data_IF_626683902056
#
_entry.id   IF_626683902056
#
_cell.length_a   1.000
_cell.length_b   1.000
_cell.length_c   1.000
_cell.angle_alpha   90.00
_cell.angle_beta   90.00
_cell.angle_gamma   90.00
#
_symmetry.space_group_name_H-M   'P 1'
#
loop_
_entity.id
_entity.type
_entity.pdbx_description
1 polymer ?
#
# COMPACT_ATOMS: atom_id res chain seq x y z
N UNK A 1 66.98 16.90 3.31
CA UNK A 1 65.92 16.70 4.26
C UNK A 1 65.00 17.22 3.02
N UNK A 2 64.21 16.72 2.43
CA UNK A 2 62.89 16.09 3.21
C UNK A 2 61.83 17.02 3.91
N UNK A 3 60.80 17.44 3.34
CA UNK A 3 59.63 17.36 3.86
C UNK A 3 58.39 18.09 2.45
N UNK A 4 57.49 16.94 2.13
CA UNK A 4 56.70 16.98 1.45
C UNK A 4 55.80 17.02 1.92
N UNK A 5 55.03 17.81 2.17
CA UNK A 5 53.20 18.17 2.89
C UNK A 5 52.18 18.64 2.41
N UNK A 6 51.42 17.26 2.40
CA UNK A 6 49.89 18.20 1.92
C UNK A 6 49.44 18.49 0.97
N UNK A 7 49.24 17.59 -0.17
CA UNK A 7 47.78 17.55 -1.42
C UNK A 7 46.69 17.57 -0.20
N UNK A 8 46.03 18.77 -0.40
CA UNK A 8 44.53 18.85 0.39
C UNK A 8 43.54 18.49 -0.92
N UNK A 9 42.96 17.37 -0.53
CA UNK A 9 41.73 16.41 -1.28
C UNK A 9 40.52 17.40 -1.01
N UNK A 10 39.80 18.14 -1.98
CA UNK A 10 38.62 18.79 -1.58
C UNK A 10 37.97 17.65 -2.04
N UNK A 11 37.48 17.16 -1.37
CA UNK A 11 36.07 15.96 -1.71
C UNK A 11 35.16 17.35 -1.98
N UNK A 12 34.65 17.57 -3.17
CA UNK A 12 33.24 18.12 -3.61
C UNK A 12 32.31 17.60 -2.81
N UNK A 13 31.62 17.35 -2.52
CA UNK A 13 30.13 17.17 -2.14
C UNK A 13 29.04 17.37 -3.01
N UNK A 14 28.89 17.10 -4.28
CA UNK A 14 27.47 17.29 -4.36
C UNK A 14 25.89 17.19 -3.70
N UNK A 15 25.68 18.47 -3.51
CA UNK A 15 24.41 18.23 -2.94
C UNK A 15 23.27 18.16 -4.13
N UNK A 16 22.94 16.94 -4.11
CA UNK A 16 21.70 16.92 -4.99
C UNK A 16 20.62 17.30 -4.23
N UNK A 17 20.03 18.36 -5.34
CA UNK A 17 18.60 19.26 -5.05
C UNK A 17 17.94 17.59 -5.71
N UNK A 18 17.38 16.86 -4.60
CA UNK A 18 16.02 16.41 -5.11
C UNK A 18 14.45 17.52 -5.33
N UNK A 19 14.28 17.75 -6.16
CA UNK A 19 12.92 18.25 -6.70
C UNK A 19 11.93 17.36 -6.23
N UNK A 20 11.41 18.32 -5.08
CA UNK A 20 9.88 17.73 -3.98
C UNK A 20 8.79 17.70 -5.15
N UNK A 21 9.16 17.43 -5.95
CA UNK A 21 7.24 17.60 -7.34
C UNK A 21 6.96 15.97 -7.33
N UNK A 22 7.55 15.21 -6.68
CA UNK A 22 7.08 13.49 -6.69
C UNK A 22 6.44 13.43 -5.98
N UNK A 23 6.00 13.78 -5.05
CA UNK A 23 5.17 13.41 -3.84
C UNK A 23 3.84 13.74 -3.21
N UNK A 24 3.45 13.81 -4.71
CA UNK A 24 1.68 14.11 -4.08
C UNK A 24 1.43 12.96 -4.70
N UNK A 25 1.75 11.81 -5.85
CA UNK A 25 1.41 10.95 -5.86
C UNK A 25 2.15 9.60 -5.16
N UNK A 26 2.95 9.61 -4.10
CA UNK A 26 3.65 8.62 -3.84
C UNK A 26 2.55 7.65 -2.74
N UNK A 27 1.82 7.20 -3.53
CA UNK A 27 0.76 6.16 -2.22
C UNK A 27 -0.58 5.80 -3.56
N UNK A 28 -1.12 6.29 -4.45
CA UNK A 28 -1.75 6.34 -5.24
C UNK A 28 -2.07 4.61 -5.99
N UNK A 29 -3.02 4.27 -5.47
CA UNK A 29 -3.18 2.70 -6.46
C UNK A 29 -3.27 2.97 -8.07
N UNK A 30 -1.81 2.45 -8.51
CA UNK A 30 -2.10 3.28 -9.73
C UNK A 30 -2.91 1.34 -11.10
N UNK A 31 -3.81 2.17 -11.54
CA UNK A 31 -4.56 1.23 -11.80
C UNK A 31 -4.99 1.25 -14.06
N UNK A 32 -5.12 0.64 -14.73
CA UNK A 32 -5.32 0.37 -16.10
C UNK A 32 -5.87 -0.98 -16.74
N UNK A 33 -6.33 -0.63 -17.72
CA UNK A 33 -5.95 -1.87 -18.60
C UNK A 33 -4.67 -2.27 -19.43
N UNK A 34 -4.51 -3.93 -19.85
CA UNK A 34 -3.52 -4.44 -19.81
C UNK A 34 -3.47 -4.23 -21.63
N UNK A 35 -4.79 -3.52 -22.45
CA UNK A 35 -4.18 -2.94 -23.77
C UNK A 35 -6.05 -2.22 -23.74
N UNK A 36 -5.45 -1.01 -24.22
CA UNK A 36 -6.82 -0.28 -24.34
C UNK A 36 -7.69 -0.89 -25.73
N UNK A 37 -7.39 -1.05 -26.93
CA UNK A 37 -7.65 -1.65 -27.94
C UNK A 37 -8.96 -3.03 -27.26
N UNK A 38 -8.17 -3.98 -26.61
CA UNK A 38 -8.66 -5.29 -26.53
C UNK A 38 -8.40 -5.70 -25.27
N UNK A 39 -9.00 -4.63 -24.11
CA UNK A 39 -8.74 -4.67 -22.72
C UNK A 39 -9.27 -6.72 -22.46
N UNK A 40 -7.86 -7.28 -21.63
CA UNK A 40 -8.34 -8.53 -21.04
C UNK A 40 -8.14 -8.72 -20.00
N UNK A 41 -7.96 -7.85 -19.16
CA UNK A 41 -7.65 -7.55 -17.72
C UNK A 41 -7.67 -6.53 -16.89
N UNK A 42 -7.65 -5.93 -16.07
CA UNK A 42 -7.41 -4.79 -15.57
C UNK A 42 -6.37 -5.06 -15.10
N UNK A 43 -5.33 -4.22 -14.63
CA UNK A 43 -4.11 -4.04 -13.98
C UNK A 43 -3.77 -3.13 -12.85
N UNK A 44 -3.31 -3.17 -11.94
CA UNK A 44 -2.77 -3.03 -10.62
C UNK A 44 -1.42 -2.73 -10.92
N UNK A 45 -0.50 -1.63 -10.28
CA UNK A 45 0.79 -1.52 -10.87
C UNK A 45 1.40 -2.03 -8.94
N UNK A 46 2.36 -2.87 -9.00
CA UNK A 46 2.63 -3.41 -8.11
C UNK A 46 4.18 -2.90 -7.76
N UNK A 47 4.41 -2.55 -6.53
CA UNK A 47 5.43 -1.94 -5.64
C UNK A 47 5.78 -3.00 -4.87
N UNK A 48 5.38 -3.61 -4.08
CA UNK A 48 5.23 -4.00 -2.67
C UNK A 48 4.77 -5.89 -2.98
N UNK A 49 5.15 -6.65 -2.49
CA UNK A 49 4.31 -8.27 -3.11
C UNK A 49 4.45 -8.76 -1.55
N UNK A 50 3.45 -9.67 -1.29
CA UNK A 50 3.49 -10.94 -0.17
C UNK A 50 4.35 -12.22 -0.95
N UNK A 51 4.63 -12.66 0.16
CA UNK A 51 5.14 -14.07 -0.01
C UNK A 51 4.53 -14.96 -1.14
N UNK A 52 2.83 -14.59 -1.23
CA UNK A 52 1.93 -15.20 -2.23
C UNK A 52 2.08 -14.45 -3.40
N UNK A 53 2.44 -13.47 -3.51
CA UNK A 53 2.41 -12.98 -4.90
C UNK A 53 1.24 -11.76 -4.93
N UNK A 54 0.84 -11.49 -3.74
CA UNK A 54 -0.57 -10.62 -3.79
C UNK A 54 0.31 -9.12 -3.48
N UNK A 55 -0.39 -8.46 -4.59
CA UNK A 55 0.42 -6.59 -4.20
C UNK A 55 0.35 -6.21 -2.72
N UNK A 56 0.69 -5.08 -2.28
CA UNK A 56 0.87 -5.02 -1.02
C UNK A 56 0.48 -3.51 -0.84
N UNK A 57 -0.17 -2.50 -0.90
CA UNK A 57 -0.08 -0.83 -0.57
C UNK A 57 -0.30 -0.70 0.80
N UNK A 58 -0.04 0.61 1.42
CA UNK A 58 0.50 1.05 2.32
C UNK A 58 -0.40 2.54 2.85
N UNK A 59 -1.02 2.65 4.05
CA UNK A 59 -1.60 4.00 4.09
C UNK A 59 -2.05 4.23 6.10
N UNK A 60 -2.01 5.91 6.40
CA UNK A 60 -2.19 5.82 7.31
C UNK A 60 -3.42 6.00 7.79
N UNK A 61 -4.08 5.97 8.71
CA UNK A 61 -5.46 6.24 9.00
C UNK A 61 -4.82 8.34 10.01
N UNK A 62 -5.77 8.82 9.44
CA UNK A 62 -5.72 10.35 9.88
C UNK A 62 -6.91 10.77 10.63
N UNK A 63 -6.79 12.07 11.58
CA UNK A 63 -8.11 12.78 12.09
C UNK A 63 -8.58 14.06 10.88
N UNK A 64 -9.79 13.22 10.32
CA UNK A 64 -9.99 14.17 9.29
C UNK A 64 -10.73 15.87 9.89
N UNK A 65 -11.31 15.78 11.29
CA UNK A 65 -12.41 16.76 11.23
C UNK A 65 -11.22 17.11 12.95
N UNK A 66 -10.36 18.14 12.45
CA UNK A 66 -9.85 19.19 14.02
C UNK A 66 -11.12 19.31 15.19
N UNK A 67 -12.59 19.35 14.85
CA UNK A 67 -13.07 20.10 15.58
C UNK A 67 -14.10 19.07 16.24
N UNK A 68 -13.77 17.28 15.71
CA UNK A 68 -14.48 15.99 16.28
C UNK A 68 -13.29 15.45 16.61
N UNK A 69 -12.33 15.66 17.72
CA UNK A 69 -11.81 15.08 18.01
C UNK A 69 -11.79 13.28 18.29
N UNK A 70 -11.32 12.76 17.53
CA UNK A 70 -11.39 10.96 17.38
C UNK A 70 -12.31 10.73 16.56
N UNK A 71 -12.30 11.50 15.29
CA UNK A 71 -12.94 10.88 13.81
C UNK A 71 -12.00 10.50 12.63
N UNK A 72 -11.34 9.34 12.27
CA UNK A 72 -10.29 8.46 11.85
C UNK A 72 -10.50 8.83 10.27
N UNK A 73 -10.02 8.65 9.57
CA UNK A 73 -10.52 8.13 8.36
C UNK A 73 -9.04 8.08 7.54
N UNK A 74 -9.06 7.30 5.93
CA UNK A 74 -7.54 7.65 5.35
C UNK A 74 -9.09 8.16 3.71
N UNK A 75 -8.30 9.08 3.45
CA UNK A 75 -9.06 9.49 2.13
C UNK A 75 -7.94 8.87 1.00
N UNK A 76 -6.43 8.32 1.43
CA UNK A 76 -5.29 7.83 0.73
C UNK A 76 -5.74 6.20 1.05
N UNK A 77 -4.90 5.35 0.31
CA UNK A 77 -4.45 6.06 -0.63
C UNK A 77 -5.54 5.94 -1.99
N UNK A 78 -5.75 7.00 -2.95
CA UNK A 78 -6.29 7.16 -4.27
C UNK A 78 -6.20 6.06 -4.99
N UNK A 79 -7.20 6.27 -6.15
CA UNK A 79 -6.86 5.40 -7.04
C UNK A 79 -6.94 6.25 -8.39
N UNK A 80 -5.94 5.72 -9.18
CA UNK A 80 -5.77 6.95 -10.84
C UNK A 80 -5.20 5.88 -11.52
N UNK A 81 -5.03 6.70 -13.18
CA UNK A 81 -4.75 5.39 -14.01
C UNK A 81 -2.80 7.14 -14.00
N UNK A 82 -2.27 5.85 -14.70
CA UNK A 82 -0.97 6.67 -14.89
C UNK A 82 -0.26 6.67 -16.22
N UNK A 83 -0.62 7.44 -17.15
CA UNK A 83 -1.17 7.48 -18.43
C UNK A 83 0.53 7.74 -18.91
N UNK A 84 1.90 7.89 -18.13
CA UNK A 84 2.92 7.66 -18.47
C UNK A 84 3.53 6.50 -18.79
N UNK A 85 2.78 5.48 -18.13
CA UNK A 85 2.92 3.86 -18.03
C UNK A 85 1.87 3.09 -18.87
N UNK A 86 1.31 3.92 -19.47
CA UNK A 86 0.16 3.42 -20.53
C UNK A 86 -0.97 2.58 -19.18
N UNK A 87 -0.84 2.65 -18.16
CA UNK A 87 -2.01 2.47 -17.30
C UNK A 87 -3.56 3.57 -17.94
N UNK A 88 -4.17 2.96 -18.51
CA UNK A 88 -5.33 3.61 -19.30
C UNK A 88 -6.68 3.05 -18.94
N UNK A 89 -7.98 3.72 -18.77
CA UNK A 89 -8.98 3.12 -19.33
C UNK A 89 -9.95 3.49 -20.28
N UNK A 90 -11.29 2.76 -20.91
CA UNK A 90 -11.72 3.32 -22.01
C UNK A 90 -12.80 4.53 -21.10
N UNK A 91 -13.09 4.87 -21.75
CA UNK A 91 -13.97 6.44 -21.58
C UNK A 91 -15.63 5.38 -21.35
N UNK A 92 -15.96 5.82 -20.04
CA UNK A 92 -17.25 5.76 -19.85
C UNK A 92 -17.26 4.32 -19.03
N UNK A 93 -16.24 3.43 -18.99
CA UNK A 93 -16.04 2.18 -18.07
C UNK A 93 -16.25 2.77 -16.51
N UNK A 94 -16.96 1.93 -15.62
CA UNK A 94 -16.96 2.05 -14.55
C UNK A 94 -15.85 1.31 -13.39
N UNK A 95 -14.48 1.96 -13.03
CA UNK A 95 -13.97 0.64 -11.98
C UNK A 95 -14.81 0.86 -10.49
N UNK A 96 -15.09 -0.25 -10.22
CA UNK A 96 -15.24 -0.84 -8.60
C UNK A 96 -14.27 -1.28 -7.77
N UNK A 97 -14.16 -1.19 -6.76
CA UNK A 97 -13.45 -1.81 -5.78
C UNK A 97 -14.37 -3.40 -5.27
N UNK A 98 -13.98 -4.15 -5.07
CA UNK A 98 -14.28 -5.50 -4.41
C UNK A 98 -13.68 -6.18 -3.29
N UNK A 99 -14.43 -5.98 -1.91
CA UNK A 99 -13.71 -6.84 -0.90
C UNK A 99 -13.73 -7.83 -0.94
N UNK A 100 -12.66 -8.75 -0.62
CA UNK A 100 -12.65 -10.18 -0.80
C UNK A 100 -12.93 -10.46 0.80
N UNK A 101 -13.39 -11.97 0.88
CA UNK A 101 -13.25 -12.42 2.42
C UNK A 101 -11.89 -13.01 2.44
N UNK A 102 -10.42 -12.38 3.04
CA UNK A 102 -9.02 -12.77 3.09
C UNK A 102 -9.19 -14.06 3.74
N UNK A 103 -10.00 -14.88 4.41
CA UNK A 103 -9.55 -16.28 5.36
C UNK A 103 -9.74 -16.96 4.05
N UNK A 104 -10.48 -16.99 2.84
CA UNK A 104 -10.73 -17.87 2.11
C UNK A 104 -9.72 -17.37 0.62
N UNK A 105 -9.45 -16.52 0.74
CA UNK A 105 -8.71 -15.90 -0.85
C UNK A 105 -6.85 -15.46 -0.76
N UNK A 106 -6.36 -15.86 0.85
CA UNK A 106 -4.68 -15.67 1.53
C UNK A 106 -5.14 -16.66 2.49
N UNK A 107 -3.62 -17.00 2.49
CA UNK A 107 -2.84 -18.04 3.93
C UNK A 107 -3.15 -17.23 4.93
N UNK A 108 -2.44 -15.66 5.08
CA UNK A 108 -2.33 -14.76 6.17
C UNK A 108 -3.35 -14.02 6.35
N UNK A 109 -5.09 -14.33 5.56
CA UNK A 109 -5.93 -13.62 5.67
C UNK A 109 -6.72 -14.23 7.07
N UNK A 110 -7.61 -13.59 7.52
CA UNK A 110 -8.98 -13.85 8.96
C UNK A 110 -10.24 -13.37 8.73
N UNK A 111 -10.27 -12.61 7.53
CA UNK A 111 -11.58 -12.54 7.13
C UNK A 111 -11.84 -10.83 6.10
N UNK A 112 -13.00 -10.49 6.56
CA UNK A 112 -13.32 -8.89 5.53
C UNK A 112 -12.48 -7.93 5.76
N UNK A 113 -12.38 -7.69 7.69
CA UNK A 113 -11.26 -6.28 7.99
C UNK A 113 -10.05 -7.42 8.78
N UNK A 114 -8.73 -7.10 8.47
CA UNK A 114 -8.02 -7.76 8.98
C UNK A 114 -7.39 -6.66 9.97
N UNK A 115 -7.63 -7.17 11.37
CA UNK A 115 -6.85 -6.10 11.93
C UNK A 115 -5.50 -6.82 13.04
N UNK A 116 -4.74 -6.33 12.66
CA UNK A 116 -3.16 -6.84 13.36
C UNK A 116 -3.10 -6.01 14.33
N UNK A 117 -3.29 -6.71 15.99
CA UNK A 117 -3.49 -6.58 17.34
C UNK A 117 -1.84 -6.28 17.64
N UNK A 118 -0.67 -5.27 17.97
CA UNK A 118 0.28 -5.32 18.27
C UNK A 118 0.59 -5.72 19.79
N UNK A 119 -0.57 -6.30 20.60
CA UNK A 119 -0.14 -6.66 22.12
C UNK A 119 0.24 -8.33 22.00
N UNK A 120 -0.99 -8.75 21.30
CA UNK A 120 -1.03 -10.22 20.88
C UNK A 120 -0.24 -10.71 19.74
N UNK A 121 0.15 -9.77 18.74
CA UNK A 121 1.18 -9.71 17.90
C UNK A 121 0.46 -10.83 16.85
N UNK A 122 -0.85 -10.63 16.60
CA UNK A 122 -1.37 -11.74 15.40
C UNK A 122 -2.65 -10.41 14.61
N UNK A 123 -2.95 -11.24 13.64
CA UNK A 123 -4.27 -10.94 12.75
C UNK A 123 -5.28 -11.22 13.55
N UNK A 124 -6.62 -10.49 13.21
CA UNK A 124 -7.37 -10.72 14.29
C UNK A 124 -8.48 -10.24 13.32
N UNK A 125 -9.89 -10.98 13.23
CA UNK A 125 -11.19 -10.72 12.20
C UNK A 125 -12.14 -9.24 12.89
N UNK A 126 -11.62 -8.83 14.07
CA UNK A 126 -12.41 -7.57 14.98
C UNK A 126 -12.15 -6.67 14.32
N UNK A 127 -11.65 -6.28 13.73
CA UNK A 127 -12.12 -4.91 12.76
C UNK A 127 -13.38 -4.41 12.03
N UNK A 128 -14.03 -2.89 12.51
CA UNK A 128 -15.05 -2.84 11.82
C UNK A 128 -14.93 -1.15 10.85
N UNK A 129 -15.15 -1.31 9.78
CA UNK A 129 -14.77 -0.39 8.66
C UNK A 129 -16.19 -0.13 7.70
N UNK A 130 -15.94 1.11 7.43
CA UNK A 130 -16.75 1.64 6.21
C UNK A 130 -15.92 1.93 4.99
N UNK A 131 -16.32 1.82 4.00
CA UNK A 131 -15.80 2.19 2.45
C UNK A 131 -16.93 3.28 1.78
N UNK A 132 -16.11 4.28 1.97
CA UNK A 132 -17.26 5.63 0.93
C UNK A 132 -17.11 5.96 -0.02
N UNK A 133 -17.58 5.99 -0.75
CA UNK A 133 -16.92 6.50 -2.72
C UNK A 133 -18.06 8.17 -2.45
N UNK A 134 -17.69 8.65 -4.10
CA UNK A 134 -17.93 9.50 -3.53
C UNK A 134 -19.28 9.76 -4.91
N UNK A 135 -19.67 8.42 -4.99
CA UNK A 135 -20.68 8.69 -5.49
C UNK A 135 -22.06 8.32 -4.88
N UNK A 136 -23.00 9.34 -5.10
CA UNK A 136 -24.15 9.73 -4.33
C UNK A 136 -25.38 8.77 -4.52
N UNK A 137 -25.23 8.01 -6.04
CA UNK A 137 -25.81 6.52 -6.35
C UNK A 137 -25.43 5.18 -5.70
N UNK A 138 -24.24 5.12 -4.76
CA UNK A 138 -24.28 3.69 -4.26
C UNK A 138 -23.97 3.81 -2.70
N UNK A 139 -24.76 2.87 -2.16
CA UNK A 139 -24.55 3.19 -0.55
C UNK A 139 -23.60 2.67 -0.40
N UNK A 140 -23.23 3.22 1.10
CA UNK A 140 -21.44 2.98 1.76
C UNK A 140 -21.31 1.36 1.96
N UNK A 141 -20.63 0.79 1.64
CA UNK A 141 -19.92 -0.44 2.48
C UNK A 141 -19.68 -0.48 3.87
N UNK A 142 -20.45 -1.31 4.46
CA UNK A 142 -20.08 -1.54 5.57
C UNK A 142 -19.65 -2.80 6.00
N UNK A 143 -18.33 -3.49 6.91
CA UNK A 143 -17.67 -4.14 6.87
C UNK A 143 -17.42 -4.71 8.63
N UNK A 144 -17.57 -5.94 8.83
CA UNK A 144 -17.28 -6.14 10.29
C UNK A 144 -16.15 -7.42 9.77
N UNK A 145 -15.48 -7.41 10.73
CA UNK A 145 -14.35 -8.42 10.08
C UNK A 145 -14.12 -10.00 10.22
N UNK A 146 -15.48 -10.77 10.16
CA UNK A 146 -15.67 -11.90 9.83
C UNK A 146 -16.91 -11.71 8.82
N UNK A 147 -17.52 -10.40 8.42
CA UNK A 147 -19.15 -10.20 7.88
C UNK A 147 -19.08 -8.68 7.24
N UNK A 148 -19.74 -8.74 6.06
CA UNK A 148 -20.77 -7.59 5.52
C UNK A 148 -22.15 -7.55 6.00
N UNK A 149 -22.13 -6.39 6.58
CA UNK A 149 -23.19 -5.65 7.28
C UNK A 149 -23.88 -4.35 6.08
N UNK A 150 -23.72 -4.20 5.01
CA UNK A 150 -24.17 -3.48 3.73
C UNK A 150 -25.35 -4.53 3.05
N UNK A 151 -24.73 -5.57 3.14
CA UNK A 151 -25.15 -6.55 1.99
C UNK A 151 -24.36 -6.71 0.26
N UNK A 152 -23.13 -5.59 0.17
CA UNK A 152 -22.59 -5.78 -0.96
C UNK A 152 -21.09 -5.75 -0.93
N UNK A 153 -20.13 -6.50 -1.20
CA UNK A 153 -18.69 -6.29 -1.45
C UNK A 153 -18.20 -5.18 -2.27
N UNK A 154 -18.87 -4.41 -3.02
CA UNK A 154 -18.65 -3.52 -3.54
C UNK A 154 -18.68 -2.19 -3.41
N UNK A 155 -17.81 -1.05 -4.01
CA UNK A 155 -17.78 0.34 -3.92
C UNK A 155 -17.51 0.93 -5.31
N UNK A 156 -17.50 1.63 -5.98
CA UNK A 156 -17.42 2.61 -7.00
C UNK A 156 -16.61 3.61 -6.81
N UNK A 157 -15.52 3.52 -7.46
CA UNK A 157 -14.73 4.24 -7.44
C UNK A 157 -14.81 5.70 -8.41
N UNK A 158 -14.39 5.12 -9.36
CA UNK A 158 -14.44 6.29 -10.75
C UNK A 158 -15.18 5.54 -11.90
N UNK A 159 -15.32 6.72 -12.90
CA UNK A 159 -15.23 6.26 -14.60
C UNK A 159 -14.48 6.65 -15.23
N UNK A 160 -13.86 6.10 -16.45
CA UNK A 160 -13.17 7.04 -17.11
C UNK A 160 -13.20 7.95 -17.60
N UNK A 161 -12.81 9.09 -17.99
CA UNK A 161 -13.12 10.49 -18.38
C UNK A 161 -12.68 10.38 -20.07
N UNK A 162 -12.89 11.73 -20.53
CA UNK A 162 -12.82 11.86 -21.76
C UNK A 162 -11.08 11.51 -22.22
N UNK A 163 -10.21 11.71 -21.21
CA UNK A 163 -8.78 11.57 -21.20
C UNK A 163 -8.48 10.20 -21.04
N UNK A 164 -9.05 9.15 -20.85
CA UNK A 164 -9.07 7.98 -20.55
C UNK A 164 -8.68 7.78 -18.96
N UNK A 165 -8.78 8.74 -18.14
CA UNK A 165 -8.31 8.47 -17.44
C UNK A 165 -9.35 8.42 -16.05
N UNK A 166 -9.39 7.85 -14.70
CA UNK A 166 -9.93 7.79 -13.45
C UNK A 166 -8.82 9.10 -12.32
N UNK A 167 -9.22 9.01 -11.23
CA UNK A 167 -8.51 9.56 -10.24
C UNK A 167 -9.65 10.44 -9.30
N UNK A 168 -9.96 8.76 -8.22
CA UNK A 168 -10.79 9.43 -7.16
C UNK A 168 -10.27 8.92 -6.14
N UNK A 169 -10.66 9.37 -4.65
CA UNK A 169 -10.42 9.28 -3.57
C UNK A 169 -11.57 8.37 -3.10
N UNK A 170 -11.32 7.02 -2.37
CA UNK A 170 -12.55 6.37 -1.73
C UNK A 170 -12.05 6.59 -0.02
N UNK A 171 -13.18 6.91 0.70
CA UNK A 171 -12.70 7.17 2.15
C UNK A 171 -13.14 5.53 2.49
N UNK A 172 -11.99 5.29 3.44
CA UNK A 172 -11.72 4.19 4.64
C UNK A 172 -11.92 4.80 6.10
N UNK A 173 -13.13 4.34 6.47
CA UNK A 173 -13.48 4.89 8.09
C UNK A 173 -13.66 3.79 9.15
N UNK A 174 -13.43 3.88 10.33
CA UNK A 174 -13.23 3.04 11.49
C UNK A 174 -14.63 3.49 12.00
N UNK A 175 -15.74 2.44 11.94
CA UNK A 175 -16.94 2.86 12.40
C UNK A 175 -16.83 2.71 14.06
N UNK A 176 -15.78 2.83 14.63
CA UNK A 176 -15.72 2.56 16.27
C UNK A 176 -14.90 3.42 16.48
N UNK A 177 -14.33 4.74 15.39
CA UNK A 177 -13.36 5.31 15.88
C UNK A 177 -12.46 5.23 17.17
N UNK A 178 -13.58 6.05 18.25
CA UNK A 178 -12.87 6.47 19.37
C UNK A 178 -12.84 5.18 20.17
N UNK A 179 -13.08 4.36 19.89
CA UNK A 179 -12.62 2.77 20.47
C UNK A 179 -11.99 1.96 19.93
N UNK A 180 -11.72 2.24 18.67
CA UNK A 180 -11.19 1.62 17.57
C UNK A 180 -9.23 1.62 18.80
N UNK A 181 -8.86 0.06 18.54
CA UNK A 181 -7.44 -0.45 19.49
C UNK A 181 -6.55 0.18 18.06
N UNK A 182 -5.80 0.53 18.66
CA UNK A 182 -4.21 0.62 17.74
C UNK A 182 -3.97 -0.40 16.93
N UNK A 183 -3.37 -0.15 15.83
CA UNK A 183 -2.96 -1.30 15.38
C UNK A 183 -2.75 -1.39 13.70
N UNK A 184 -2.78 -2.06 13.17
CA UNK A 184 -3.03 -2.06 11.33
C UNK A 184 -4.51 -2.95 10.83
N UNK A 185 -5.36 -2.20 10.00
CA UNK A 185 -6.46 -2.84 8.99
C UNK A 185 -6.10 -3.10 7.97
N UNK A 186 -6.06 -3.88 7.59
CA UNK A 186 -6.00 -4.34 5.93
C UNK A 186 -7.30 -5.21 5.52
N UNK A 187 -7.47 -4.70 4.48
CA UNK A 187 -8.42 -5.53 3.65
C UNK A 187 -7.31 -6.28 2.40
N UNK A 188 -7.79 -7.37 1.83
CA UNK A 188 -7.97 -7.73 0.74
C UNK A 188 -8.95 -7.70 -0.09
N UNK A 189 -8.40 -6.56 -1.63
CA UNK A 189 -9.59 -6.45 -2.41
C UNK A 189 -8.77 -6.80 -3.92
N UNK A 190 -9.91 -6.60 -4.96
CA UNK A 190 -9.97 -7.01 -6.42
C UNK A 190 -10.40 -5.34 -6.78
N UNK A 191 -10.17 -5.04 -7.94
CA UNK A 191 -10.53 -3.97 -9.00
C UNK A 191 -11.88 -4.82 -9.98
N UNK A 192 -12.65 -4.28 -9.76
CA UNK A 192 -13.54 -5.33 -11.27
C UNK A 192 -13.53 -3.38 -11.99
N UNK A 193 -14.03 -4.05 -13.52
CA UNK A 193 -14.91 -3.40 -14.30
C UNK A 193 -16.02 -3.41 -14.54
N UNK A 194 -16.66 -2.44 -15.64
CA UNK A 194 -18.13 -2.37 -15.77
C UNK A 194 -18.88 -3.86 -15.79
N UNK A 195 -20.30 -4.22 -15.72
CA UNK A 195 -20.93 -5.27 -15.23
C UNK A 195 -21.92 -6.04 -16.56
N UNK A 196 -21.36 -6.88 -17.18
CA UNK A 196 -22.83 -7.46 -17.78
C UNK A 196 -24.47 -7.60 -16.93
N UNK A 197 -25.49 -8.30 -17.80
CA UNK A 197 -26.40 -7.98 -17.43
C UNK A 197 -27.17 -9.10 -16.35
N UNK A 198 -25.76 -10.16 -15.94
CA UNK A 198 -26.10 -11.30 -15.43
C UNK A 198 -25.56 -10.59 -13.82
N UNK A 199 -24.69 -9.44 -13.73
CA UNK A 199 -24.00 -9.02 -12.70
C UNK A 199 -22.33 -9.42 -12.50
N UNK A 200 -21.90 -9.85 -13.22
CA UNK A 200 -20.50 -10.81 -13.36
C UNK A 200 -19.51 -9.28 -13.96
N UNK A 201 -18.12 -9.40 -13.74
CA UNK A 201 -17.51 -8.11 -13.88
C UNK A 201 -16.93 -8.42 -15.07
N UNK A 202 -17.14 -7.67 -16.11
CA UNK A 202 -16.45 -8.05 -17.13
C UNK A 202 -14.65 -7.81 -17.09
N UNK A 203 -13.80 -6.96 -16.82
CA UNK A 203 -12.63 -7.41 -16.18
C UNK A 203 -12.99 -7.43 -14.82
N UNK A 204 -11.41 -8.25 -14.32
CA UNK A 204 -11.16 -8.00 -12.89
C UNK A 204 -9.45 -8.01 -12.82
N UNK A 205 -9.00 -7.32 -12.04
CA UNK A 205 -7.82 -7.09 -11.23
C UNK A 205 -6.82 -8.72 -11.12
N UNK A 206 -5.86 -8.72 -10.67
CA UNK A 206 -5.20 -9.17 -9.46
C UNK A 206 -5.51 -9.15 -8.14
N UNK A 207 -5.47 -9.77 -7.09
CA UNK A 207 -5.88 -9.07 -5.90
C UNK A 207 -4.98 -8.26 -5.04
N UNK A 208 -5.07 -7.41 -4.24
CA UNK A 208 -3.91 -6.89 -3.63
C UNK A 208 -4.65 -6.48 -2.29
N UNK A 209 -3.90 -6.60 -1.19
CA UNK A 209 -3.76 -6.00 0.27
C UNK A 209 -3.49 -4.32 0.13
N UNK A 210 -4.99 -3.74 0.74
CA UNK A 210 -4.48 -2.44 1.60
C UNK A 210 -4.72 -2.52 2.95
N UNK A 211 -3.23 -1.63 3.70
CA UNK A 211 -3.04 -1.84 4.56
C UNK A 211 -2.82 -0.46 5.44
N UNK A 212 -3.83 -0.33 6.54
CA UNK A 212 -4.01 0.82 6.84
C UNK A 212 -3.03 0.69 8.62
N UNK A 213 -2.11 1.79 9.17
CA UNK A 213 -1.96 2.31 10.05
C UNK A 213 -2.27 3.11 10.88
N UNK A 214 -3.13 2.67 12.23
CA UNK A 214 -4.16 3.57 13.12
C UNK A 214 -2.98 3.67 14.15
N UNK A 215 -2.08 4.69 14.50
CA UNK A 215 -1.39 4.95 15.76
C UNK A 215 -0.09 3.92 15.72
N UNK A 216 0.21 2.84 15.09
CA UNK A 216 1.38 2.15 15.44
C UNK A 216 2.70 3.09 15.19
N UNK A 217 3.86 3.05 15.76
CA UNK A 217 4.99 3.56 15.65
C UNK A 217 5.31 2.76 14.07
N UNK A 218 5.76 3.87 13.42
CA UNK A 218 6.33 2.98 12.16
C UNK A 218 6.78 2.28 11.66
N UNK A 219 7.99 1.81 12.51
CA UNK A 219 8.94 0.74 12.92
C UNK A 219 8.20 -0.80 13.14
N UNK A 220 7.14 -0.19 13.89
CA UNK A 220 6.46 -1.87 14.52
C UNK A 220 5.43 -1.64 13.78
N UNK A 221 5.06 -0.95 12.56
CA UNK A 221 3.83 -1.17 11.23
C UNK A 221 5.00 -2.44 10.76
N UNK A 222 6.12 -1.13 9.80
CA UNK A 222 7.04 -2.23 8.97
C UNK A 222 7.25 -3.35 9.52
N UNK A 223 7.76 -3.58 10.28
CA UNK A 223 8.87 -4.75 11.32
C UNK A 223 7.22 -5.65 11.42
N UNK A 224 6.44 -5.42 11.85
CA UNK A 224 5.50 -6.86 12.90
C UNK A 224 4.22 -6.57 11.85
N UNK A 225 3.13 -5.64 11.61
CA UNK A 225 2.33 -5.46 10.92
C UNK A 225 2.47 -6.13 9.66
N UNK A 226 3.04 -5.46 8.89
CA UNK A 226 2.91 -5.72 7.12
C UNK A 226 3.82 -7.36 6.99
N UNK A 227 4.75 -7.49 8.23
CA UNK A 227 5.04 -8.88 7.96
C UNK A 227 4.02 -10.25 8.24
N UNK A 228 2.81 -9.93 9.13
CA UNK A 228 1.86 -10.54 9.23
C UNK A 228 0.69 -10.64 8.00
N UNK A 229 0.56 -9.29 7.37
CA UNK A 229 0.22 -9.79 6.13
C UNK A 229 0.79 -10.27 4.89
N UNK A 230 1.41 -11.50 5.27
CA UNK A 230 2.83 -12.02 4.17
C UNK A 230 3.93 -11.19 3.54
N UNK A 231 4.03 -10.11 4.13
CA UNK A 231 5.24 -8.91 3.36
C UNK A 231 6.40 -9.57 3.73
N UNK A 232 7.11 -10.09 2.98
CA UNK A 232 8.12 -10.87 3.46
C UNK A 232 9.54 -9.86 3.61
N UNK A 233 9.78 -9.75 5.00
CA UNK A 233 11.05 -8.94 5.35
C UNK A 233 12.41 -9.04 4.09
N UNK A 234 12.64 -8.44 3.07
CA UNK A 234 13.45 -8.23 2.24
C UNK A 234 14.75 -7.96 3.15
N UNK A 235 15.53 -9.11 3.16
CA UNK A 235 16.97 -9.36 4.25
C UNK A 235 17.98 -8.00 3.36
N UNK A 236 18.26 -6.74 3.90
CA UNK A 236 18.51 -5.67 3.94
C UNK A 236 19.96 -5.87 3.17
N UNK A 237 19.99 -5.55 1.07
CA UNK A 237 21.15 -6.61 0.92
C UNK A 237 22.71 -5.71 0.86
N UNK A 238 22.18 -4.60 1.75
CA UNK A 238 23.42 -3.44 1.96
C UNK A 238 24.00 -3.67 3.15
N UNK A 239 23.56 -3.87 3.94
CA UNK A 239 23.51 -3.89 5.46
C UNK A 239 24.56 -4.71 6.22
N UNK A 240 24.39 -5.79 5.78
CA UNK A 240 25.29 -7.46 5.52
C UNK A 240 26.80 -7.40 4.84
N UNK A 241 26.23 -6.41 3.65
CA UNK A 241 27.59 -6.60 2.75
C UNK A 241 28.40 -5.35 3.47
N UNK A 242 28.15 -4.10 3.68
CA UNK A 242 28.70 -3.12 4.29
C UNK A 242 29.84 -3.67 5.26
N UNK A 243 29.42 -4.61 6.37
CA UNK A 243 29.35 -4.64 7.63
C UNK A 243 30.81 -5.72 7.21
N UNK A 244 30.51 -6.73 6.36
CA UNK A 244 31.22 -7.87 6.10
C UNK A 244 32.51 -7.57 5.04
N UNK A 245 32.52 -5.76 4.70
CA UNK A 245 33.42 -5.54 3.44
C UNK A 245 34.39 -4.39 4.35
N UNK A 246 33.78 -3.85 5.77
CA UNK A 246 34.05 -3.01 6.96
C UNK A 246 35.14 -3.71 8.07
N UNK A 247 34.36 -5.12 8.10
CA UNK A 247 35.30 -6.42 9.12
C UNK A 247 36.72 -6.80 8.17
N UNK A 248 36.36 -6.97 6.96
CA UNK A 248 37.47 -7.50 5.81
C UNK A 248 38.80 -6.22 6.13
N UNK A 249 38.27 -5.35 5.84
CA UNK A 249 39.15 -3.84 5.84
C UNK A 249 39.97 -3.95 7.30
N UNK A 250 39.62 -4.13 8.17
CA UNK A 250 40.06 -4.14 9.64
C UNK A 250 40.74 -5.44 9.92
N UNK A 251 40.51 -6.57 9.45
CA UNK A 251 41.57 -7.90 9.20
C UNK A 251 42.74 -7.57 8.28
N UNK A 252 42.84 -7.05 6.89
CA UNK A 252 43.59 -6.69 6.55
C UNK A 252 44.92 -5.85 7.16
N UNK A 253 44.65 -4.36 7.61
CA UNK A 253 44.98 -3.30 8.52
C UNK A 253 45.71 -4.52 9.91
N UNK A 254 45.17 -5.59 10.39
CA UNK A 254 45.33 -6.11 11.32
C UNK A 254 46.71 -7.25 10.96
N UNK A 255 46.63 -8.03 10.05
CA UNK A 255 47.64 -8.92 9.02
C UNK A 255 49.15 -8.11 8.60
N UNK A 256 48.40 -6.55 8.34
CA UNK A 256 49.91 -5.79 7.89
C UNK A 256 50.48 -5.62 9.27
N UNK A 257 50.14 -4.97 10.06
CA UNK A 257 50.65 -4.56 11.53
C UNK A 257 51.17 -5.50 12.31
N UNK A 258 50.63 -6.85 11.76
CA UNK A 258 51.71 -8.06 12.42
C UNK A 258 52.91 -8.43 12.14
N UNK A 259 52.61 -8.27 10.97
CA UNK A 259 54.18 -8.61 10.00
C UNK A 259 55.29 -7.80 9.76
N UNK A 260 55.41 -6.53 10.90
CA UNK A 260 56.54 -5.60 11.25
C UNK A 260 56.96 -6.24 12.81
#
# INVERSE_FOLDING_TARGET
MKFRFLSLIAAAVPCLLATNAFAQHAGDVEVGYDSLATPSSLIVEVIESTSEGIALFEADFEELDPFNAGDFSADEPGFNTNPGEGLLVNTGDQIWLNVLDASVESSFGVGYVNYFNPTTNMLENSGRMSVLGNSTSVGDLFLNGGSIESGSTRQFIDAGDADQEIHDHVVFDLLDDASAPIGAYGLLMELESDFDADGTAELVSDKFWLVFNYGMDEGDFDDRALASFGLSSVPEPGSLAFLMLGAAAIGLKRRRNAAC
#
